data_IF_814672016485
#
_entry.id   IF_814672016485
#
_cell.length_a   1.000
_cell.length_b   1.000
_cell.length_c   1.000
_cell.angle_alpha   90.00
_cell.angle_beta   90.00
_cell.angle_gamma   90.00
#
_symmetry.space_group_name_H-M   'P 1'
#
loop_
_entity.id
_entity.type
_entity.pdbx_description
1 polymer ?
#
# COMPACT_ATOMS: atom_id res chain seq x y z
N UNK A 1 -6.47 -16.68 15.58
CA UNK A 1 -6.30 -16.66 16.81
C UNK A 1 -6.23 -15.04 16.59
N UNK A 2 -6.89 -14.45 18.26
CA UNK A 2 -7.34 -13.27 18.62
C UNK A 2 -5.36 -12.41 18.77
N UNK A 3 -5.51 -11.44 18.05
CA UNK A 3 -4.34 -10.37 18.62
C UNK A 3 -4.21 -10.00 19.35
N UNK A 4 -3.93 -10.04 20.94
CA UNK A 4 -3.38 -9.64 21.80
C UNK A 4 -2.74 -8.06 21.90
N UNK A 5 -3.50 -6.67 22.40
CA UNK A 5 -3.17 -5.43 22.20
C UNK A 5 -2.88 -5.47 23.66
N UNK A 6 -1.56 -5.25 24.08
CA UNK A 6 -1.27 -5.09 25.94
C UNK A 6 -1.47 -3.30 26.22
N UNK A 7 -1.61 -2.80 27.58
CA UNK A 7 -1.66 -1.74 27.63
C UNK A 7 -0.96 -0.70 27.59
N UNK A 8 -1.20 0.58 27.16
CA UNK A 8 -0.86 1.61 26.55
C UNK A 8 0.64 2.39 27.51
N UNK A 9 0.82 1.69 28.62
CA UNK A 9 1.90 2.41 29.82
C UNK A 9 3.34 2.20 29.08
N UNK A 10 3.86 3.41 29.18
CA UNK A 10 5.44 4.08 28.79
C UNK A 10 5.02 3.85 27.12
N UNK A 11 4.04 3.87 26.36
CA UNK A 11 4.23 3.74 25.25
C UNK A 11 4.25 4.99 24.42
N UNK A 12 5.36 5.07 23.42
CA UNK A 12 5.32 6.49 23.02
C UNK A 12 4.42 7.01 22.27
N UNK A 13 4.27 8.21 22.12
CA UNK A 13 3.17 8.95 21.48
C UNK A 13 3.16 8.93 20.16
N UNK A 14 2.16 8.70 19.48
CA UNK A 14 2.06 8.50 18.43
C UNK A 14 0.40 9.48 17.32
N UNK A 15 0.91 9.69 16.28
CA UNK A 15 0.30 10.80 15.37
C UNK A 15 -0.61 10.02 14.40
N UNK A 16 -1.98 10.19 13.95
CA UNK A 16 -1.70 9.45 12.66
C UNK A 16 -2.07 10.63 11.78
N UNK A 17 -1.16 10.24 10.79
CA UNK A 17 -1.28 11.51 9.65
C UNK A 17 -1.85 10.99 8.69
N UNK A 18 -3.26 11.52 7.98
CA UNK A 18 -4.55 11.14 6.98
C UNK A 18 -4.83 11.83 6.07
N UNK A 19 -5.68 11.08 5.05
CA UNK A 19 -6.73 11.96 4.36
C UNK A 19 -7.65 11.38 4.91
N UNK A 20 -8.65 11.89 5.35
CA UNK A 20 -9.76 11.73 6.03
C UNK A 20 -10.88 12.25 5.26
N UNK A 21 -11.43 11.32 4.35
CA UNK A 21 -12.30 11.96 3.33
C UNK A 21 -13.59 11.00 3.32
N UNK A 22 -14.12 10.41 4.51
CA UNK A 22 -15.24 9.88 5.20
C UNK A 22 -15.29 8.31 4.46
N UNK A 23 -14.45 7.76 3.84
CA UNK A 23 -14.77 6.23 3.03
C UNK A 23 -13.55 5.44 4.26
N UNK A 24 -13.95 4.03 3.89
CA UNK A 24 -13.54 2.79 4.17
C UNK A 24 -12.53 3.33 5.08
N UNK A 25 -11.24 3.72 4.47
CA UNK A 25 -10.19 3.72 4.91
C UNK A 25 -10.03 4.42 6.66
N UNK A 26 -11.14 5.21 6.29
CA UNK A 26 -11.24 6.82 7.32
C UNK A 26 -12.16 6.08 9.17
N UNK A 27 -12.94 5.22 8.12
CA UNK A 27 -13.51 4.35 9.52
C UNK A 27 -12.82 3.10 10.32
N UNK A 28 -12.12 2.83 9.05
CA UNK A 28 -10.91 1.94 9.55
C UNK A 28 -9.75 2.20 10.87
N UNK A 29 -9.04 3.49 10.32
CA UNK A 29 -8.29 4.30 11.17
C UNK A 29 -8.93 5.03 12.24
N UNK A 30 -10.29 5.22 12.36
CA UNK A 30 -11.00 5.73 13.28
C UNK A 30 -11.70 4.79 14.39
N UNK A 31 -11.57 3.25 14.11
CA UNK A 31 -12.19 2.35 14.86
C UNK A 31 -10.15 1.79 15.60
N UNK A 32 -9.14 1.72 14.90
CA UNK A 32 -7.92 1.16 15.16
C UNK A 32 -8.09 2.40 16.42
N UNK A 33 -7.77 4.03 15.92
CA UNK A 33 -7.44 4.68 16.99
C UNK A 33 -8.21 4.66 18.87
N UNK A 34 -9.65 4.46 17.79
CA UNK A 34 -10.47 3.81 19.72
C UNK A 34 -9.81 2.87 19.94
N UNK A 35 -9.33 1.74 19.77
CA UNK A 35 -8.87 0.82 19.97
C UNK A 35 -7.78 1.14 20.84
N UNK A 36 -6.72 2.14 20.26
CA UNK A 36 -5.53 1.90 20.73
C UNK A 36 -5.85 3.13 22.34
N UNK A 37 -6.73 4.22 21.74
CA UNK A 37 -7.03 4.85 23.29
C UNK A 37 -7.61 4.52 24.37
N UNK A 38 -8.35 3.35 23.70
CA UNK A 38 -9.25 2.31 25.04
C UNK A 38 -8.36 1.52 25.67
N UNK A 39 -7.25 1.05 24.96
CA UNK A 39 -5.97 0.49 25.62
C UNK A 39 -5.06 1.48 26.27
N UNK A 40 -5.15 3.04 26.76
CA UNK A 40 -4.60 3.95 27.27
C UNK A 40 -3.26 4.68 26.57
N UNK A 41 -3.03 3.67 25.19
CA UNK A 41 -1.82 4.79 24.36
C UNK A 41 -2.38 6.02 24.16
N UNK A 42 -1.01 6.59 24.13
CA UNK A 42 -1.11 8.30 23.92
C UNK A 42 -1.21 8.36 22.37
N UNK A 43 -1.78 7.98 21.50
CA UNK A 43 -2.37 8.65 19.76
C UNK A 43 -2.92 9.79 19.99
N UNK A 44 -2.88 10.43 18.74
CA UNK A 44 -3.46 11.27 18.59
C UNK A 44 -4.14 10.95 17.16
N UNK A 45 -5.68 12.26 16.78
CA UNK A 45 -6.03 12.12 14.96
C UNK A 45 -6.60 13.53 15.06
N UNK A 46 -6.40 14.13 14.26
CA UNK A 46 -7.44 15.38 14.19
C UNK A 46 -8.70 15.14 13.37
N UNK A 47 -9.43 15.49 14.55
CA UNK A 47 -11.37 15.43 13.97
C UNK A 47 -11.48 16.79 13.37
N UNK A 48 -11.97 16.48 12.36
CA UNK A 48 -13.17 17.64 11.43
C UNK A 48 -13.82 17.92 12.31
N UNK A 49 -14.03 18.33 13.15
CA UNK A 49 -15.50 19.50 13.94
C UNK A 49 -14.98 20.86 13.71
N UNK A 50 -17.06 21.45 12.97
CA UNK A 50 -16.98 22.15 12.45
C UNK A 50 -16.57 23.83 13.11
N UNK A 51 -16.05 24.43 12.90
CA UNK A 51 -15.31 25.75 13.22
C UNK A 51 -14.40 25.96 14.17
N UNK A 52 -13.42 25.11 14.19
CA UNK A 52 -12.29 25.01 15.08
C UNK A 52 -11.15 25.00 14.42
N UNK A 53 -10.11 25.51 14.83
CA UNK A 53 -8.73 25.64 13.75
C UNK A 53 -7.62 24.46 14.00
N UNK A 54 -8.12 23.37 12.67
CA UNK A 54 -7.00 22.54 12.06
C UNK A 54 -5.94 22.27 12.10
N UNK A 55 -5.43 23.60 11.77
CA UNK A 55 -4.32 23.83 11.48
C UNK A 55 -3.44 24.23 13.20
N UNK A 56 -4.07 24.71 14.00
CA UNK A 56 -3.21 24.80 15.14
C UNK A 56 -3.47 23.70 16.22
N UNK A 57 -4.22 22.87 15.96
CA UNK A 57 -4.38 21.36 16.60
C UNK A 57 -3.56 20.13 16.01
N UNK A 58 -3.06 20.28 14.58
CA UNK A 58 -1.51 19.22 13.72
C UNK A 58 -0.42 20.12 14.66
N UNK A 59 -0.32 21.69 14.21
CA UNK A 59 0.57 22.15 14.57
C UNK A 59 1.19 21.72 16.33
N UNK A 60 0.27 21.87 17.13
CA UNK A 60 0.33 20.79 18.71
C UNK A 60 0.86 19.65 18.14
N UNK A 61 0.24 18.63 17.80
CA UNK A 61 0.07 17.46 17.87
C UNK A 61 1.81 17.03 17.19
N UNK A 62 2.07 17.82 15.91
CA UNK A 62 3.79 17.39 15.54
C UNK A 62 4.61 18.15 16.70
N UNK A 63 4.61 19.32 17.01
CA UNK A 63 5.40 19.85 18.22
C UNK A 63 5.38 18.96 19.09
N UNK A 64 4.63 18.12 19.80
CA UNK A 64 4.85 17.29 20.72
C UNK A 64 5.22 16.22 20.25
N UNK A 65 4.93 15.41 18.93
CA UNK A 65 5.77 14.56 19.03
C UNK A 65 7.43 14.30 18.46
N UNK A 66 7.44 16.00 18.35
CA UNK A 66 9.42 16.67 18.15
C UNK A 66 10.14 16.31 19.21
N UNK A 67 9.07 16.43 20.32
CA UNK A 67 9.35 17.34 21.84
C UNK A 67 9.90 15.15 22.06
N UNK A 68 8.59 14.56 22.34
CA UNK A 68 8.98 13.59 23.00
C UNK A 68 9.28 12.69 21.97
N UNK A 69 10.11 12.38 21.06
CA UNK A 69 10.15 11.85 20.53
C UNK A 69 9.50 10.68 20.35
N UNK A 70 8.44 11.10 19.72
CA UNK A 70 7.13 10.18 19.18
C UNK A 70 7.14 9.63 17.72
N UNK A 71 6.12 9.14 17.13
CA UNK A 71 5.77 8.46 16.15
C UNK A 71 5.09 9.00 15.11
N UNK A 72 5.19 9.75 13.70
CA UNK A 72 3.74 9.52 12.67
C UNK A 72 3.52 8.13 12.23
N UNK A 73 2.59 8.46 12.52
CA UNK A 73 1.03 6.90 12.07
C UNK A 73 0.57 7.56 10.45
N UNK A 74 1.79 7.51 9.60
CA UNK A 74 1.28 7.82 8.28
C UNK A 74 0.25 6.51 7.17
N UNK A 75 -1.00 6.55 7.25
CA UNK A 75 -1.94 6.32 6.67
C UNK A 75 -1.46 6.52 4.74
N UNK A 76 -0.62 5.47 4.53
CA UNK A 76 -0.45 5.82 3.03
C UNK A 76 -1.99 4.81 2.05
N UNK A 77 -2.19 5.89 1.61
CA UNK A 77 -3.17 5.73 0.30
C UNK A 77 -2.72 5.79 -0.97
N UNK A 78 -3.21 5.89 -1.97
CA UNK A 78 -2.19 5.96 -3.22
C UNK A 78 -2.56 7.89 -3.70
N UNK A 79 -2.80 8.74 -2.78
CA UNK A 79 -3.28 10.32 -2.91
C UNK A 79 -2.48 10.84 -1.67
N UNK A 80 -1.82 9.63 -1.03
CA UNK A 80 -1.61 10.52 0.24
C UNK A 80 -0.18 11.20 -0.09
N UNK A 81 0.41 12.40 0.71
CA UNK A 81 0.84 13.46 0.79
C UNK A 81 0.89 14.18 -0.44
N UNK A 82 -0.42 14.04 -1.36
CA UNK A 82 -0.64 15.11 -2.51
C UNK A 82 -0.66 16.17 -1.75
N UNK A 83 -0.12 17.63 -2.60
CA UNK A 83 -0.35 18.88 -2.65
C UNK A 83 -1.34 19.68 -3.14
N UNK A 84 -1.94 20.19 -1.98
CA UNK A 84 -3.22 21.37 -2.32
C UNK A 84 -3.21 22.47 -1.16
N UNK A 85 -4.04 23.46 -1.62
CA UNK A 85 -3.98 24.94 -1.51
C UNK A 85 -4.01 25.17 0.06
N UNK A 86 -3.88 23.73 0.80
CA UNK A 86 -3.98 23.86 2.56
C UNK A 86 -2.79 24.10 3.09
N UNK A 87 -2.81 24.72 4.22
CA UNK A 87 -1.56 25.00 5.23
C UNK A 87 -1.46 23.61 6.04
N UNK A 88 -2.12 22.64 6.55
CA UNK A 88 -2.02 21.51 6.87
C UNK A 88 -2.43 20.07 5.97
N UNK A 89 -1.84 19.81 5.81
CA UNK A 89 -1.93 18.92 4.68
C UNK A 89 -1.08 17.38 5.52
N UNK A 90 -1.48 15.75 5.02
CA UNK A 90 -0.03 15.14 4.86
C UNK A 90 1.21 15.42 4.13
N UNK A 91 0.87 16.22 3.32
CA UNK A 91 2.44 16.58 2.39
C UNK A 91 2.91 17.42 3.49
N UNK A 92 2.52 18.67 3.95
CA UNK A 92 3.16 19.47 5.22
C UNK A 92 3.59 18.70 6.55
N UNK A 93 2.66 17.19 6.67
CA UNK A 93 3.14 16.62 7.29
C UNK A 93 4.35 16.19 7.72
N UNK A 94 4.43 15.47 6.35
CA UNK A 94 5.40 14.46 6.07
C UNK A 94 6.94 15.33 5.57
N UNK A 95 6.33 16.48 5.51
CA UNK A 95 8.03 17.94 5.09
C UNK A 95 8.22 17.74 6.40
N UNK A 96 7.18 18.01 6.99
CA UNK A 96 7.64 18.76 8.61
C UNK A 96 8.33 17.52 9.50
N UNK A 97 8.41 16.31 9.13
CA UNK A 97 8.51 15.43 9.50
C UNK A 97 9.93 15.06 9.10
N UNK A 98 10.28 14.95 7.70
CA UNK A 98 11.79 14.55 7.28
C UNK A 98 12.41 16.10 8.00
N UNK A 99 12.01 17.11 7.81
CA UNK A 99 12.58 18.62 8.62
C UNK A 99 13.29 18.14 9.73
N UNK A 100 12.60 17.43 10.53
CA UNK A 100 12.70 17.53 12.18
C UNK A 100 13.08 15.88 12.20
N UNK A 101 13.55 15.29 11.49
CA UNK A 101 14.01 13.85 11.11
C UNK A 101 12.89 12.93 12.73
N UNK A 102 11.16 12.99 12.60
CA UNK A 102 11.05 12.77 12.84
C UNK A 102 10.32 10.97 12.50
N UNK A 103 10.62 10.27 13.13
CA UNK A 103 10.09 8.59 12.96
C UNK A 103 9.03 8.46 12.55
N UNK A 104 8.67 7.77 11.16
CA UNK A 104 7.50 7.27 10.41
C UNK A 104 7.49 6.14 10.42
N UNK A 105 6.04 5.52 10.92
CA UNK A 105 5.53 4.25 10.18
C UNK A 105 4.74 4.19 9.60
N UNK A 106 4.91 3.84 8.25
CA UNK A 106 3.73 4.23 6.76
C UNK A 106 2.98 2.46 7.44
N UNK A 107 2.12 3.13 7.26
CA UNK A 107 0.42 2.30 7.26
C UNK A 107 0.32 2.00 6.16
N UNK A 108 0.25 0.84 4.88
CA UNK A 108 -0.15 1.03 3.57
C UNK A 108 -1.18 0.37 3.78
N UNK A 109 -1.90 1.32 3.24
CA UNK A 109 -3.30 1.34 2.38
C UNK A 109 -3.39 0.92 1.13
N UNK A 110 -2.19 1.70 0.01
CA UNK A 110 -2.01 1.43 -1.17
C UNK A 110 -1.76 0.19 -1.68
N UNK A 111 -2.09 -0.25 -2.81
CA UNK A 111 -1.57 -0.73 -3.56
C UNK A 111 -0.18 -0.74 -4.29
N UNK A 112 0.06 -0.99 -5.72
CA UNK A 112 1.25 -0.59 -6.58
C UNK A 112 1.07 0.27 -6.82
N UNK A 113 1.82 1.66 -7.40
CA UNK A 113 3.49 1.79 -6.56
C UNK A 113 3.65 2.24 -5.10
N UNK A 114 4.61 1.56 -5.26
CA UNK A 114 5.31 2.01 -3.84
C UNK A 114 6.97 2.42 -3.63
N UNK A 115 6.98 3.53 -2.89
CA UNK A 115 5.90 4.50 -2.07
C UNK A 115 4.60 4.65 -2.41
N UNK A 116 3.71 4.91 -2.28
CA UNK A 116 2.34 6.26 -2.70
C UNK A 116 2.93 7.09 -4.01
N UNK A 117 2.57 7.08 -4.90
CA UNK A 117 3.15 8.21 -6.23
C UNK A 117 1.70 9.28 -6.26
N UNK A 118 1.13 10.08 -5.05
CA UNK A 118 0.47 10.70 -5.22
C UNK A 118 -0.15 11.76 -6.70
N UNK A 119 -1.02 12.63 -7.15
CA UNK A 119 -1.48 12.84 -8.32
C UNK A 119 -0.52 14.32 -8.79
N UNK A 120 -0.03 14.50 -9.54
CA UNK A 120 1.24 16.01 -9.64
C UNK A 120 1.21 16.12 -11.26
N UNK A 121 2.18 17.11 -11.91
CA UNK A 121 2.15 16.54 -13.01
C UNK A 121 2.13 18.58 -14.01
N UNK A 122 2.13 18.76 -15.17
CA UNK A 122 2.41 20.11 -15.69
C UNK A 122 0.68 20.23 -15.70
N UNK A 123 -0.35 19.67 -15.49
CA UNK A 123 -1.89 19.98 -15.77
C UNK A 123 -2.44 19.99 -13.72
N UNK A 124 -1.78 19.88 -12.91
CA UNK A 124 -1.58 19.63 -11.74
C UNK A 124 -1.96 21.23 -10.96
N UNK A 125 -2.89 21.43 -10.21
CA UNK A 125 -2.84 22.96 -9.39
C UNK A 125 -2.10 23.41 -9.00
N UNK A 126 -0.95 22.21 -8.25
CA UNK A 126 -0.45 22.80 -7.41
C UNK A 126 0.87 22.22 -7.39
N UNK A 127 0.95 21.14 -8.07
CA UNK A 127 2.30 20.00 -7.78
C UNK A 127 2.63 20.01 -9.29
N UNK A 128 3.06 21.16 -10.14
CA UNK A 128 3.30 20.65 -11.67
C UNK A 128 4.70 20.00 -11.83
N UNK A 129 5.46 20.23 -11.33
CA UNK A 129 6.97 19.41 -11.41
C UNK A 129 7.31 17.92 -10.50
N UNK A 130 6.01 17.00 -9.72
CA UNK A 130 6.20 16.01 -8.86
C UNK A 130 7.05 15.91 -7.65
N UNK A 131 6.88 17.29 -7.32
CA UNK A 131 7.98 17.39 -6.20
C UNK A 131 7.13 16.46 -4.44
N UNK A 132 5.68 16.20 -4.47
CA UNK A 132 5.01 15.59 -3.39
C UNK A 132 5.56 14.18 -3.64
N UNK A 133 5.90 13.67 -4.98
CA UNK A 133 5.92 12.18 -5.07
C UNK A 133 7.73 12.05 -4.57
N UNK A 134 8.41 13.12 -4.71
CA UNK A 134 10.12 13.01 -4.71
C UNK A 134 10.13 12.80 -3.15
N UNK A 135 9.12 14.59 -2.08
CA UNK A 135 9.58 14.25 -1.31
C UNK A 135 8.87 12.65 -0.33
N UNK A 136 8.02 12.12 -0.82
CA UNK A 136 7.29 11.25 -0.34
C UNK A 136 8.53 10.09 -0.39
N UNK A 137 8.87 9.72 -1.26
CA UNK A 137 10.08 8.92 -1.70
C UNK A 137 11.38 9.14 -0.57
N UNK A 138 11.69 10.26 -0.40
CA UNK A 138 12.38 10.77 0.84
C UNK A 138 12.61 10.28 2.34
N UNK A 139 11.16 10.53 2.49
CA UNK A 139 10.74 10.06 3.74
C UNK A 139 10.19 8.77 3.69
N UNK A 140 9.42 8.02 3.05
CA UNK A 140 9.04 6.90 2.77
C UNK A 140 10.13 6.33 1.47
N UNK A 141 11.50 6.04 1.88
CA UNK A 141 11.94 5.03 0.45
C UNK A 141 11.23 3.50 -0.14
N UNK A 142 11.34 3.00 -0.77
CA UNK A 142 10.56 2.04 -0.94
C UNK A 142 11.25 0.76 -0.30
N UNK A 143 12.34 0.67 0.83
CA UNK A 143 13.31 0.23 1.35
C UNK A 143 12.20 -0.17 3.12
N UNK A 144 11.74 1.27 2.90
CA UNK A 144 10.93 1.17 4.37
C UNK A 144 9.90 0.51 5.13
N UNK A 145 10.69 -0.03 5.94
CA UNK A 145 9.75 -1.16 6.78
C UNK A 145 8.18 -0.69 7.16
N UNK A 146 7.13 -0.98 6.76
CA UNK A 146 5.94 -0.22 6.97
C UNK A 146 4.53 -1.39 7.46
N UNK A 147 3.85 -1.40 7.56
CA UNK A 147 2.41 -2.31 8.21
C UNK A 147 1.80 -2.55 6.99
N UNK A 148 1.53 -3.26 6.98
CA UNK A 148 0.52 -3.87 5.22
C UNK A 148 -1.07 -3.50 6.18
N UNK A 149 -1.58 -2.77 5.93
CA UNK A 149 -3.02 -3.04 6.11
C UNK A 149 -4.34 -3.44 5.39
N UNK A 150 -4.14 -3.64 4.01
CA UNK A 150 -4.41 -3.99 3.28
C UNK A 150 -5.54 -5.04 3.66
N UNK A 151 -6.62 -5.35 3.42
CA UNK A 151 -7.09 -6.46 3.86
C UNK A 151 -6.90 -7.15 5.17
N UNK A 152 -6.87 -5.94 6.27
CA UNK A 152 -6.61 -6.41 7.90
C UNK A 152 -7.91 -5.67 8.40
N UNK A 153 -8.34 -5.96 9.75
CA UNK A 153 -9.06 -5.84 10.60
C UNK A 153 -8.49 -4.52 11.70
N UNK A 154 -9.53 -3.54 12.40
CA UNK A 154 -8.47 -2.54 13.20
C UNK A 154 -8.02 -2.98 14.45
N UNK A 155 -8.43 -4.26 14.97
CA UNK A 155 -7.51 -4.97 15.98
C UNK A 155 -6.45 -5.30 15.56
N UNK A 156 -5.82 -5.78 14.34
CA UNK A 156 -4.79 -6.98 13.68
C UNK A 156 -3.95 -5.33 13.35
N UNK A 157 -4.30 -4.25 13.03
CA UNK A 157 -3.97 -2.83 12.86
C UNK A 157 -3.65 -2.33 13.92
N UNK A 158 -4.50 -2.15 14.97
CA UNK A 158 -4.05 -1.38 16.36
C UNK A 158 -2.62 -2.29 16.45
N UNK A 159 -2.83 -3.64 17.06
CA UNK A 159 -1.62 -4.64 17.56
C UNK A 159 -0.02 -4.37 16.71
N UNK A 160 -0.30 -4.32 15.60
CA UNK A 160 1.22 -4.05 15.10
C UNK A 160 1.47 -2.57 15.38
N UNK A 161 1.17 -1.77 15.64
CA UNK A 161 1.06 -0.09 15.91
C UNK A 161 1.42 0.06 17.58
N UNK A 162 0.44 -0.37 18.57
CA UNK A 162 0.86 -0.75 19.52
C UNK A 162 2.16 -1.34 19.97
N UNK A 163 2.96 -2.30 18.83
CA UNK A 163 4.27 -2.78 19.30
C UNK A 163 4.77 -2.07 18.99
N UNK A 164 4.78 -1.27 18.02
CA UNK A 164 5.66 0.03 17.76
C UNK A 164 6.21 0.53 18.61
N UNK A 165 4.55 1.50 19.01
CA UNK A 165 5.05 2.29 20.20
C UNK A 165 5.67 2.31 21.26
N UNK A 166 5.65 0.93 21.42
CA UNK A 166 6.28 0.03 22.68
C UNK A 166 7.69 0.08 22.35
N UNK A 167 8.01 -0.28 21.67
CA UNK A 167 9.81 -0.20 21.19
C UNK A 167 10.51 1.04 21.47
N UNK A 168 11.51 0.87 22.61
CA UNK A 168 12.21 1.60 23.00
C UNK A 168 13.12 2.79 21.64
N UNK A 169 13.02 3.78 21.35
CA UNK A 169 13.30 4.19 20.42
C UNK A 169 14.82 3.99 20.32
N UNK A 170 15.41 3.33 19.44
CA UNK A 170 16.75 3.27 18.68
C UNK A 170 16.29 3.85 17.85
N UNK A 171 17.64 4.91 17.08
CA UNK A 171 18.33 5.57 15.50
C UNK A 171 19.62 5.58 15.91
N UNK A 172 20.38 5.34 15.21
CA UNK A 172 20.49 4.01 14.00
C UNK A 172 22.03 3.50 14.09
N UNK A 173 22.29 2.13 14.13
CA UNK A 173 23.35 2.14 13.36
C UNK A 173 23.42 0.40 13.49
N UNK A 174 22.81 -0.34 12.70
CA UNK A 174 23.31 -1.51 12.26
C UNK A 174 23.50 -1.66 10.82
N UNK A 175 24.64 -2.32 10.51
CA UNK A 175 25.05 -2.76 9.59
C UNK A 175 25.13 -4.22 9.89
N UNK A 176 24.38 -5.31 9.26
CA UNK A 176 24.84 -6.63 9.38
C UNK A 176 26.34 -6.89 9.97
N UNK A 177 26.42 -6.98 10.89
CA UNK A 177 27.32 -7.73 10.99
C UNK A 177 27.08 -9.06 10.89
N UNK A 178 28.02 -9.86 9.92
CA UNK A 178 28.29 -11.63 9.82
C UNK A 178 28.39 -11.95 11.05
N UNK A 179 28.00 -13.00 11.37
CA UNK A 179 28.19 -14.71 12.28
C UNK A 179 26.75 -14.66 12.49
N UNK A 180 26.13 -16.44 11.67
CA UNK A 180 26.91 -16.77 10.58
C UNK A 180 26.04 -18.20 10.18
N UNK A 181 24.89 -18.15 9.08
CA UNK A 181 25.11 -19.33 8.51
C UNK A 181 26.08 -20.15 7.77
N UNK A 182 26.20 -21.24 8.08
CA UNK A 182 27.05 -22.17 7.64
C UNK A 182 26.14 -22.50 6.30
N UNK A 183 26.93 -22.57 5.23
CA UNK A 183 26.43 -22.87 3.88
C UNK A 183 25.76 -23.74 3.33
N UNK A 184 24.67 -23.66 2.97
CA UNK A 184 23.96 -24.32 1.98
C UNK A 184 23.83 -23.35 0.69
N UNK A 185 24.69 -23.49 -0.21
CA UNK A 185 24.36 -22.62 -1.47
C UNK A 185 23.10 -23.23 -2.35
N UNK A 186 21.88 -22.26 -1.87
CA UNK A 186 20.41 -22.21 -3.02
C UNK A 186 21.00 -21.83 -4.54
N UNK A 187 20.97 -23.19 -4.52
CA UNK A 187 20.66 -23.42 -6.31
C UNK A 187 19.90 -21.94 -7.04
N UNK A 188 19.80 -20.98 -6.92
CA UNK A 188 18.97 -20.19 -8.03
C UNK A 188 18.26 -21.30 -8.94
N UNK A 189 17.21 -22.17 -9.37
CA UNK A 189 16.71 -22.41 -10.52
C UNK A 189 16.62 -21.72 -11.45
N UNK A 190 17.72 -21.71 -12.79
CA UNK A 190 17.71 -20.60 -13.78
C UNK A 190 16.17 -20.67 -14.47
N UNK A 191 15.59 -19.46 -14.42
CA UNK A 191 14.06 -18.67 -14.87
C UNK A 191 14.09 -19.50 -16.39
N UNK A 192 13.10 -20.46 -17.15
CA UNK A 192 13.52 -20.61 -18.31
C UNK A 192 12.92 -19.62 -19.32
N UNK A 193 13.18 -19.46 -20.28
CA UNK A 193 13.55 -17.98 -20.53
C UNK A 193 12.20 -17.39 -21.14
N UNK A 194 10.88 -18.21 -21.17
CA UNK A 194 9.38 -18.36 -20.60
C UNK A 194 8.88 -17.25 -20.02
N UNK A 195 9.53 -17.49 -18.66
CA UNK A 195 9.18 -16.97 -17.18
C UNK A 195 9.70 -15.36 -16.72
N UNK A 196 10.49 -15.50 -17.54
CA UNK A 196 11.49 -14.04 -17.00
C UNK A 196 10.82 -12.94 -18.40
N UNK A 197 10.34 -13.40 -19.27
CA UNK A 197 10.03 -12.75 -20.51
C UNK A 197 8.56 -12.68 -20.06
N UNK A 198 7.22 -13.64 -19.00
CA UNK A 198 6.26 -12.97 -18.95
C UNK A 198 6.23 -12.29 -17.74
N UNK A 199 7.44 -12.11 -16.96
CA UNK A 199 7.14 -11.28 -15.82
C UNK A 199 7.87 -9.93 -16.15
N UNK A 200 8.75 -10.08 -17.48
CA UNK A 200 8.62 -8.26 -17.57
C UNK A 200 8.24 -8.17 -18.41
N UNK A 201 7.07 -8.52 -19.18
CA UNK A 201 5.60 -8.07 -19.58
C UNK A 201 4.68 -7.48 -18.79
N UNK A 202 4.17 -8.27 -17.49
CA UNK A 202 4.07 -8.14 -16.44
C UNK A 202 3.87 -6.24 -16.07
N UNK A 203 6.05 -6.66 -15.57
CA UNK A 203 5.99 -5.51 -15.08
C UNK A 203 5.99 -4.06 -15.97
N UNK A 204 5.99 -4.62 -17.44
CA UNK A 204 5.51 -3.18 -17.76
C UNK A 204 4.08 -3.04 -17.82
N UNK A 205 3.56 -3.91 -18.35
CA UNK A 205 1.88 -3.44 -17.89
C UNK A 205 1.63 -3.14 -16.79
N UNK A 206 2.18 -3.18 -15.74
CA UNK A 206 1.60 -2.45 -14.07
C UNK A 206 2.11 -1.17 -14.05
N UNK A 207 2.49 -0.88 -14.84
CA UNK A 207 3.13 0.80 -14.98
C UNK A 207 2.64 1.87 -16.14
N UNK A 208 1.14 1.02 -16.35
CA UNK A 208 0.66 1.60 -17.85
C UNK A 208 1.18 1.01 -18.84
N UNK A 209 1.77 0.30 -18.95
CA UNK A 209 2.55 0.06 -20.44
C UNK A 209 3.65 0.48 -20.97
N UNK A 210 4.29 0.98 -21.77
CA UNK A 210 5.68 1.02 -22.19
C UNK A 210 6.36 0.95 -23.82
N UNK A 211 7.38 1.02 -24.05
CA UNK A 211 8.24 0.63 -25.22
C UNK A 211 9.27 -0.05 -25.13
N UNK A 212 8.83 -1.47 -26.23
CA UNK A 212 9.69 -2.47 -25.85
C UNK A 212 10.41 -2.64 -27.44
N UNK A 213 11.58 -2.29 -28.09
CA UNK A 213 12.27 -3.37 -29.84
C UNK A 213 11.35 -2.06 -30.84
N UNK A 214 11.09 -1.02 -30.07
CA UNK A 214 10.38 0.50 -30.71
C UNK A 214 9.24 0.38 -31.22
N UNK A 215 8.61 -0.31 -30.69
CA UNK A 215 6.74 -0.62 -30.25
C UNK A 215 6.54 -0.03 -28.91
N UNK A 216 5.18 0.67 -29.26
CA UNK A 216 4.46 0.80 -27.91
C UNK A 216 3.20 0.18 -27.60
N UNK A 217 3.58 -0.15 -26.54
CA UNK A 217 2.28 -1.80 -25.57
C UNK A 217 1.31 -0.60 -24.26
N UNK A 218 0.47 -0.34 -24.67
CA UNK A 218 -0.92 -0.52 -23.72
C UNK A 218 -0.52 -1.57 -22.35
N UNK A 219 -0.70 -1.18 -21.06
CA UNK A 219 -0.69 -1.98 -20.36
C UNK A 219 -1.63 -3.09 -20.48
N UNK A 220 -2.89 -2.93 -21.56
CA UNK A 220 -3.45 -4.07 -21.77
C UNK A 220 -2.63 -4.96 -22.68
N UNK A 221 -2.19 -4.31 -23.69
CA UNK A 221 -1.31 -5.17 -24.42
C UNK A 221 -0.27 -5.99 -24.12
N UNK A 222 0.45 -5.46 -22.61
CA UNK A 222 1.81 -5.68 -21.76
C UNK A 222 0.91 -7.19 -21.17
N UNK A 223 -0.33 -6.89 -20.40
CA UNK A 223 -0.87 -8.35 -20.01
C UNK A 223 -1.07 -9.64 -21.02
N UNK A 224 -1.44 -8.98 -22.12
CA UNK A 224 -1.44 -10.40 -23.59
C UNK A 224 0.01 -10.62 -23.69
N UNK A 225 0.73 -10.42 -23.65
CA UNK A 225 2.23 -10.99 -23.94
C UNK A 225 2.66 -11.39 -22.83
N UNK A 226 2.24 -10.91 -21.07
CA UNK A 226 2.67 -12.11 -20.45
C UNK A 226 2.00 -13.19 -20.33
N UNK A 227 1.11 -12.98 -20.66
CA UNK A 227 0.33 -14.22 -21.21
C UNK A 227 0.50 -15.09 -22.12
N UNK A 228 0.98 -14.60 -22.82
CA UNK A 228 1.14 -15.38 -24.37
C UNK A 228 2.27 -16.39 -23.86
N UNK A 229 3.56 -15.70 -23.26
CA UNK A 229 4.67 -16.12 -22.50
C UNK A 229 4.71 -17.14 -21.55
N UNK A 230 3.57 -16.81 -20.47
CA UNK A 230 2.84 -18.01 -19.71
C UNK A 230 2.00 -17.54 -19.18
N UNK A 231 1.19 -19.10 -19.70
CA UNK A 231 -0.17 -19.15 -19.58
C UNK A 231 -1.15 -18.97 -17.89
N UNK A 232 0.03 -19.73 -16.81
CA UNK A 232 -0.73 -19.83 -16.02
C UNK A 232 -0.37 -18.34 -15.01
N UNK A 233 0.09 -17.49 -15.50
CA UNK A 233 0.57 -16.21 -14.85
C UNK A 233 -1.14 -15.12 -14.07
N UNK A 234 -1.06 -16.29 -13.13
CA UNK A 234 -2.03 -15.55 -12.20
C UNK A 234 -2.46 -13.94 -11.93
N UNK A 235 -1.30 -13.45 -11.68
CA UNK A 235 -1.30 -11.72 -11.34
C UNK A 235 -1.53 -10.90 -12.85
N UNK A 236 -1.47 -11.75 -14.15
CA UNK A 236 -1.60 -11.19 -15.82
C UNK A 236 -3.07 -11.63 -15.76
N UNK A 237 -3.74 -12.51 -15.29
CA UNK A 237 -4.78 -12.58 -15.48
C UNK A 237 -5.82 -12.26 -14.79
N UNK A 238 -5.60 -11.81 -13.17
CA UNK A 238 -6.33 -11.06 -12.76
C UNK A 238 -6.29 -9.12 -13.03
N UNK A 239 -5.21 -8.97 -13.86
CA UNK A 239 -5.26 -7.39 -14.08
C UNK A 239 -5.45 -7.42 -15.65
N UNK A 240 -5.37 -8.12 -16.64
CA UNK A 240 -6.14 -8.65 -17.86
C UNK A 240 -8.01 -8.23 -17.40
N UNK A 241 -8.19 -8.74 -16.36
CA UNK A 241 -10.05 -8.59 -15.54
C UNK A 241 -9.98 -6.83 -15.32
N UNK A 242 -9.25 -6.96 -14.90
CA UNK A 242 -9.88 -5.38 -14.38
C UNK A 242 -9.66 -4.05 -15.32
N UNK A 243 -8.57 -4.40 -16.56
CA UNK A 243 -8.55 -3.22 -17.68
C UNK A 243 -10.23 -4.21 -18.63
N UNK A 244 -10.84 -4.70 -18.16
CA UNK A 244 -11.98 -4.95 -19.33
C UNK A 244 -11.89 -6.34 -20.41
N UNK A 245 -10.73 -7.33 -19.40
CA UNK A 245 -10.45 -8.74 -20.68
C UNK A 245 -9.88 -8.44 -21.84
N UNK A 246 -9.61 -9.31 -22.76
CA UNK A 246 -9.20 -9.33 -23.90
C UNK A 246 -8.76 -10.97 -24.46
N UNK A 247 -7.99 -11.23 -25.59
CA UNK A 247 -7.96 -12.35 -26.68
C UNK A 247 -6.50 -12.55 -26.55
N UNK A 248 -6.65 -13.98 -25.54
CA UNK A 248 -5.42 -14.90 -25.42
C UNK A 248 -5.58 -16.37 -25.93
N UNK A 249 -3.91 -16.46 -26.79
CA UNK A 249 -4.29 -17.46 -28.17
C UNK A 249 -5.17 -17.56 -28.65
N UNK A 250 -6.33 -16.48 -29.08
CA UNK A 250 -6.96 -16.59 -30.12
C UNK A 250 -8.45 -16.93 -29.29
N UNK A 251 -8.38 -16.93 -27.94
CA UNK A 251 -9.96 -16.84 -27.24
C UNK A 251 -10.15 -15.74 -26.10
N UNK A 252 -11.67 -15.19 -26.33
CA UNK A 252 -11.41 -14.21 -25.54
C UNK A 252 -12.28 -14.59 -24.37
N UNK A 253 -11.44 -13.90 -23.72
CA UNK A 253 -11.91 -13.83 -22.25
C UNK A 253 -13.05 -12.07 -21.85
N UNK A 254 -13.48 -11.82 -21.10
CA UNK A 254 -14.72 -10.89 -20.55
C UNK A 254 -13.57 -10.71 -19.56
N UNK A 255 -14.09 -9.68 -18.67
CA UNK A 255 -13.59 -9.37 -16.66
C UNK A 255 -14.07 -10.96 -16.09
N UNK A 256 -15.10 -11.49 -15.68
CA UNK A 256 -15.41 -12.45 -15.42
C UNK A 256 -14.26 -13.77 -15.60
N UNK A 257 -14.30 -14.21 -16.88
CA UNK A 257 -13.46 -15.10 -17.29
C UNK A 257 -11.78 -15.11 -17.14
N UNK A 258 -11.18 -13.91 -16.84
CA UNK A 258 -10.14 -13.17 -16.39
C UNK A 258 -9.58 -13.91 -15.06
N UNK A 259 -10.40 -13.29 -13.76
CA UNK A 259 -10.87 -13.59 -12.87
C UNK A 259 -11.09 -15.12 -12.42
N UNK A 260 -11.59 -15.79 -13.21
CA UNK A 260 -11.52 -17.16 -13.06
C UNK A 260 -10.44 -18.02 -13.60
N UNK A 261 -9.75 -17.44 -13.96
CA UNK A 261 -8.22 -17.79 -14.62
C UNK A 261 -7.59 -17.39 -14.00
N UNK A 262 -7.51 -16.33 -13.02
CA UNK A 262 -6.48 -16.11 -12.13
C UNK A 262 -6.60 -17.29 -11.09
N UNK A 263 -7.56 -17.42 -10.77
CA UNK A 263 -8.00 -18.17 -9.73
C UNK A 263 -8.20 -19.38 -9.67
N UNK A 264 -7.82 -20.57 -10.95
CA UNK A 264 -7.51 -21.66 -11.52
C UNK A 264 -5.87 -22.22 -10.85
N UNK A 265 -5.14 -20.93 -11.32
CA UNK A 265 -3.58 -20.34 -11.41
C UNK A 265 -3.16 -20.51 -9.62
N UNK A 266 -3.95 -19.24 -9.09
CA UNK A 266 -3.61 -19.01 -7.67
C UNK A 266 -4.98 -18.46 -7.07
N UNK A 267 -5.50 -20.04 -6.30
CA UNK A 267 -6.97 -20.14 -5.70
C UNK A 267 -7.05 -19.19 -4.10
N UNK A 268 -6.04 -18.73 -4.04
CA UNK A 268 -6.27 -17.78 -2.93
C UNK A 268 -5.81 -16.75 -2.88
N UNK A 269 -6.05 -16.22 -4.33
CA UNK A 269 -6.21 -14.99 -4.48
C UNK A 269 -7.82 -13.83 -4.05
N UNK A 270 -7.87 -13.40 -3.24
CA UNK A 270 -8.78 -12.95 -2.70
C UNK A 270 -9.44 -11.60 -3.25
N UNK A 271 -8.64 -10.68 -4.18
CA UNK A 271 -8.98 -9.55 -5.00
C UNK A 271 -9.45 -9.87 -6.27
N UNK A 272 -9.03 -11.61 -6.83
CA UNK A 272 -9.76 -12.36 -7.75
C UNK A 272 -10.96 -12.70 -7.57
N UNK A 273 -11.49 -13.52 -6.11
CA UNK A 273 -12.36 -13.76 -5.53
C UNK A 273 -13.19 -12.83 -5.32
N UNK A 274 -13.14 -11.64 -4.77
CA UNK A 274 -13.93 -10.32 -4.72
C UNK A 274 -14.59 -9.95 -5.79
N UNK A 275 -13.46 -9.29 -7.21
CA UNK A 275 -13.56 -8.89 -8.19
C UNK A 275 -14.98 -10.20 -9.20
N UNK A 276 -14.80 -11.57 -8.75
CA UNK A 276 -15.72 -12.66 -9.61
C UNK A 276 -16.83 -12.30 -9.16
N UNK A 277 -17.26 -12.05 -7.35
CA UNK A 277 -18.31 -11.96 -6.70
C UNK A 277 -19.09 -10.81 -7.25
N UNK A 278 -18.04 -9.55 -7.59
CA UNK A 278 -18.62 -8.27 -8.66
C UNK A 278 -19.51 -8.32 -9.59
N UNK A 279 -18.95 -9.54 -10.72
CA UNK A 279 -19.38 -10.03 -11.67
C UNK A 279 -20.61 -11.50 -11.68
N UNK A 280 -20.89 -11.09 -10.36
CA UNK A 280 -22.10 -12.56 -10.10
C UNK A 280 -22.11 -13.56 -10.17
N UNK A 281 -20.10 -13.78 -9.59
CA UNK A 281 -19.67 -15.26 -9.08
C UNK A 281 -18.84 -15.97 -10.51
N UNK A 282 -18.58 -16.82 -10.30
CA UNK A 282 -18.09 -18.06 -11.50
C UNK A 282 -17.78 -19.26 -11.18
N UNK A 283 -17.20 -19.87 -12.39
CA UNK A 283 -16.91 -21.31 -12.39
C UNK A 283 -15.27 -21.40 -11.93
N UNK A 284 -14.51 -21.77 -10.57
CA UNK A 284 -12.75 -21.86 -10.65
C UNK A 284 -12.84 -23.69 -10.27
N UNK A 285 -12.45 -24.00 -11.52
CA UNK A 285 -11.78 -25.38 -11.21
C UNK A 285 -12.53 -26.34 -10.85
N UNK A 286 -14.28 -26.08 -11.92
CA UNK A 286 -14.95 -27.01 -12.15
C UNK A 286 -16.16 -27.11 -11.01
N UNK A 287 -15.73 -25.88 -9.80
CA UNK A 287 -16.94 -25.37 -8.95
C UNK A 287 -17.21 -24.30 -9.23
N UNK A 288 -18.80 -23.94 -9.21
CA UNK A 288 -19.70 -22.51 -9.47
C UNK A 288 -19.88 -21.93 -8.14
N UNK A 289 -19.21 -20.56 -8.42
CA UNK A 289 -19.53 -19.93 -6.65
C UNK A 289 -20.45 -18.60 -7.63
N UNK A 290 -21.59 -18.70 -6.61
CA UNK A 290 -22.66 -17.74 -7.02
C UNK A 290 -22.56 -16.54 -5.79
N UNK A 291 -23.40 -15.46 -6.33
CA UNK A 291 -23.12 -14.62 -5.55
C UNK A 291 -23.63 -14.53 -4.45
N UNK A 292 -24.35 -15.97 -3.52
CA UNK A 292 -25.18 -16.33 -2.27
C UNK A 292 -24.50 -16.64 -1.68
#
# INVERSE_FOLDING_TARGET
>A
MAVSIPDGSGARDGMFSARFDGGDTEMLFRQVYKILKDRGYPVMMVEEGAGGDFGTKTATFLGRLRKHKGVMLSVCTSHYGEMTSSTYSSYKEVKFAQDHDLEILPLRMCGDPWPPEPPSGPGHKYDKDGTAEGLIAMAIPPSKIYVECRGRDAEWIAARIAEKLRQKGASPDISPSSAGYSGHQAVVPSASPSAAEAKAWFDLGSKGGGERNGQKHSEKACYLKALEAKENHADAWYNLGVVGGGTVKGQAYDQKACYEKALEAKENDASAWYNLGLEGGGTVKGQAYDEK
#
